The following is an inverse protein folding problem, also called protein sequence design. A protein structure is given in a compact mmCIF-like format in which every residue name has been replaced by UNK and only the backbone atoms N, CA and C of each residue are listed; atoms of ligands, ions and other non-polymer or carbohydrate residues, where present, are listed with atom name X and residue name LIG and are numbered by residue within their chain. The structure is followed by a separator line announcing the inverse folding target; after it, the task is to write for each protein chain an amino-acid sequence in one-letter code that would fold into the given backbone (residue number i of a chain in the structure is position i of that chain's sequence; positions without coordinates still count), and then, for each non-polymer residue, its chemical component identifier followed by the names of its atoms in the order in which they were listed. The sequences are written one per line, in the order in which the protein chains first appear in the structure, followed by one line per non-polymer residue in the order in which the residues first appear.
data_IF_222911215473
#
_entry.id   IF_222911215473
#
_cell.length_a   1.000
_cell.length_b   1.000
_cell.length_c   1.000
_cell.angle_alpha   90.00
_cell.angle_beta   90.00
_cell.angle_gamma   90.00
#
_symmetry.space_group_name_H-M   'P 1'
#
loop_
_entity.id
_entity.type
_entity.pdbx_description
1 polymer ?
#
# COMPACT_ATOMS: atom_id res chain seq x y z
N UNK A 1 -3.09 13.38 9.32
CA UNK A 1 -2.21 14.19 8.49
C UNK A 1 -1.36 13.56 8.09
N UNK A 2 -0.62 13.58 6.71
CA UNK A 2 0.44 12.88 5.96
C UNK A 2 0.96 13.98 5.25
N UNK A 3 2.07 14.55 5.52
CA UNK A 3 2.90 15.31 4.83
C UNK A 3 4.17 14.47 3.99
N UNK A 4 4.48 14.98 3.14
CA UNK A 4 5.89 14.11 2.27
C UNK A 4 6.30 15.32 1.56
N UNK A 5 7.75 15.08 1.07
CA UNK A 5 8.55 15.63 -0.06
C UNK A 5 9.07 14.66 -0.51
N UNK A 6 9.15 15.12 -1.66
CA UNK A 6 10.12 14.17 -2.82
C UNK A 6 11.34 14.61 -2.89
N UNK A 7 12.17 14.12 -3.25
CA UNK A 7 13.82 14.88 -3.67
C UNK A 7 14.24 13.79 -4.61
N UNK A 8 15.81 14.16 -4.87
CA UNK A 8 17.05 13.37 -5.58
C UNK A 8 17.35 12.35 -4.36
N UNK A 9 16.95 12.44 -3.09
CA UNK A 9 17.11 11.59 -1.82
C UNK A 9 16.12 10.44 -1.55
N UNK A 10 14.82 10.45 -2.62
CA UNK A 10 13.64 9.79 -2.32
C UNK A 10 12.60 10.05 -1.55
N UNK A 11 11.73 9.83 -0.99
CA UNK A 11 10.28 10.56 -0.57
C UNK A 11 10.75 10.24 0.69
N UNK A 12 10.60 11.40 1.75
CA UNK A 12 9.96 11.29 2.68
C UNK A 12 8.89 11.70 3.54
N UNK A 13 8.08 11.17 4.20
CA UNK A 13 6.86 11.58 4.88
C UNK A 13 7.01 11.40 6.63
N UNK A 14 5.99 12.26 6.66
CA UNK A 14 5.56 12.17 8.59
C UNK A 14 4.30 12.18 8.43
N UNK A 15 3.67 11.89 9.58
CA UNK A 15 2.23 11.80 9.22
C UNK A 15 1.79 11.47 10.92
N UNK A 16 0.57 11.78 11.05
CA UNK A 16 -0.05 11.59 12.15
C UNK A 16 -1.43 11.01 12.32
N UNK A 17 -1.79 9.89 13.23
CA UNK A 17 -3.18 9.44 13.48
C UNK A 17 -3.38 10.14 14.01
N UNK A 18 -5.01 9.91 14.86
CA UNK A 18 -5.82 10.40 15.66
C UNK A 18 -7.30 9.26 15.00
N UNK A 19 -7.57 8.38 16.37
CA UNK A 19 -8.73 7.85 16.73
C UNK A 19 -9.30 8.19 17.68
N UNK A 20 -10.32 9.15 17.85
CA UNK A 20 -11.43 9.62 18.90
C UNK A 20 -11.92 8.40 19.56
N UNK A 21 -12.41 7.24 19.22
CA UNK A 21 -13.45 5.96 19.57
C UNK A 21 -12.35 5.25 20.00
N UNK A 22 -11.44 5.03 19.70
CA UNK A 22 -10.10 4.09 20.54
C UNK A 22 -9.07 5.26 21.02
N UNK A 23 -9.11 6.31 21.21
CA UNK A 23 -8.54 7.11 22.35
C UNK A 23 -6.66 6.87 21.47
N UNK A 24 -6.75 6.69 20.37
CA UNK A 24 -5.42 6.57 19.92
C UNK A 24 -4.68 7.73 19.04
N UNK A 25 -4.14 7.86 19.47
CA UNK A 25 -2.93 9.05 18.45
C UNK A 25 -1.26 8.19 18.57
N UNK A 26 -0.96 8.35 17.39
CA UNK A 26 0.85 8.11 16.72
C UNK A 26 0.59 8.79 15.64
N UNK A 27 2.18 9.38 15.98
CA UNK A 27 3.01 9.88 15.05
C UNK A 27 3.62 8.96 14.30
N UNK A 28 3.53 8.94 12.78
CA UNK A 28 4.60 7.65 12.11
C UNK A 28 5.67 8.85 11.17
N UNK A 29 6.99 8.17 10.66
CA UNK A 29 7.38 9.02 9.81
C UNK A 29 8.02 7.33 8.63
N UNK A 30 8.79 7.79 7.83
CA UNK A 30 9.17 6.87 6.77
C UNK A 30 9.93 7.56 5.29
N UNK A 31 10.25 6.22 4.88
CA UNK A 31 11.71 6.94 3.70
C UNK A 31 11.29 5.76 2.64
N UNK A 32 11.40 6.13 1.58
CA UNK A 32 11.21 5.06 0.30
C UNK A 32 12.20 5.71 -0.89
N UNK A 33 12.89 4.74 -1.83
CA UNK A 33 13.43 5.78 -2.97
C UNK A 33 13.74 4.53 -3.98
N UNK A 34 13.05 4.74 -5.12
CA UNK A 34 13.14 3.76 -6.44
C UNK A 34 14.75 3.95 -7.17
N UNK A 35 15.60 3.21 -6.80
CA UNK A 35 16.83 2.67 -7.60
C UNK A 35 16.44 1.95 -8.98
N UNK A 36 16.85 2.12 -9.67
CA UNK A 36 17.15 1.41 -11.66
C UNK A 36 18.62 1.73 -11.93
N UNK A 37 18.58 -0.09 -12.12
CA UNK A 37 19.65 -0.84 -12.23
C UNK A 37 19.30 -1.32 -13.58
N UNK A 38 19.93 -1.32 -14.39
CA UNK A 38 20.26 -1.92 -15.93
C UNK A 38 19.02 -3.14 -15.59
N UNK A 39 17.70 -3.28 -16.44
CA UNK A 39 16.44 -4.17 -16.81
C UNK A 39 16.02 -4.03 -14.99
N UNK A 40 16.05 -3.63 -13.86
CA UNK A 40 15.48 -4.03 -12.64
C UNK A 40 15.58 -2.63 -11.47
N UNK A 41 14.38 -2.41 -11.35
CA UNK A 41 14.22 -1.53 -10.22
C UNK A 41 13.73 -1.86 -8.98
N UNK A 42 14.94 -1.32 -7.66
CA UNK A 42 14.72 -1.83 -6.54
C UNK A 42 14.13 -0.48 -5.79
N UNK A 43 13.14 -1.26 -4.89
CA UNK A 43 12.40 -0.11 -3.78
C UNK A 43 12.58 -0.35 -2.98
N UNK A 44 13.52 0.37 -2.10
CA UNK A 44 13.47 0.19 -0.34
C UNK A 44 12.78 1.03 0.17
N UNK A 45 11.70 0.75 1.52
CA UNK A 45 11.66 1.26 2.59
C UNK A 45 11.80 1.55 3.85
N UNK A 46 12.03 2.40 4.49
CA UNK A 46 11.81 2.33 5.69
C UNK A 46 10.56 3.25 6.94
N UNK A 47 10.11 2.89 7.53
CA UNK A 47 8.87 3.59 8.61
C UNK A 47 9.33 3.38 10.21
N UNK A 48 9.04 4.64 10.71
CA UNK A 48 8.86 4.40 12.31
C UNK A 48 7.82 4.84 12.65
N UNK A 49 7.42 4.71 14.42
CA UNK A 49 6.37 4.82 14.90
C UNK A 49 6.31 5.16 16.42
N UNK A 50 5.72 6.45 16.77
CA UNK A 50 5.69 6.00 18.14
C UNK A 50 5.68 4.52 18.84
N UNK A 51 5.95 4.61 20.23
CA UNK A 51 6.26 3.08 21.02
C UNK A 51 7.33 2.59 20.70
N UNK A 52 8.08 3.13 19.73
CA UNK A 52 9.60 2.69 19.27
C UNK A 52 9.40 1.44 18.29
N UNK A 53 8.25 1.65 17.62
CA UNK A 53 7.96 0.63 16.30
C UNK A 53 9.10 0.98 14.95
N UNK A 54 9.42 0.14 14.21
CA UNK A 54 10.37 -0.01 12.97
C UNK A 54 9.67 -0.46 12.23
N UNK A 55 9.68 -0.52 10.79
CA UNK A 55 9.42 -1.75 9.39
C UNK A 55 10.16 -1.17 8.70
N UNK A 56 10.94 -1.98 7.65
CA UNK A 56 10.92 -1.84 6.30
C UNK A 56 11.27 -2.99 5.28
N UNK A 57 11.17 -2.47 4.30
CA UNK A 57 11.04 -3.52 2.85
C UNK A 57 11.52 -3.28 1.92
N UNK A 58 11.83 -4.50 1.31
CA UNK A 58 12.76 -3.96 -0.24
C UNK A 58 11.94 -4.79 -1.20
N UNK A 59 11.91 -4.18 -2.48
CA UNK A 59 10.91 -4.87 -3.87
C UNK A 59 11.54 -4.60 -4.73
N UNK A 60 12.06 -5.56 -5.57
CA UNK A 60 12.87 -5.55 -6.84
C UNK A 60 11.52 -5.82 -7.61
N UNK A 61 11.69 -5.37 -9.17
CA UNK A 61 10.74 -5.21 -10.47
C UNK A 61 11.81 -5.63 -11.61
N UNK A 62 11.95 -6.65 -12.55
CA UNK A 62 11.95 -6.43 -13.73
C UNK A 62 11.15 -6.49 -14.94
N UNK A 63 11.38 -6.30 -16.02
CA UNK A 63 10.84 -5.80 -17.40
C UNK A 63 10.01 -4.38 -17.60
N UNK A 64 9.96 -3.82 -18.74
CA UNK A 64 9.58 -3.13 -19.31
C UNK A 64 7.79 -3.24 -19.87
N UNK A 65 7.67 -3.53 -20.99
CA UNK A 65 6.11 -3.72 -21.25
C UNK A 65 5.64 -5.23 -20.31
N UNK A 66 6.13 -6.58 -20.28
CA UNK A 66 5.80 -7.43 -19.66
C UNK A 66 6.46 -7.18 -18.33
N UNK A 67 5.84 -7.12 -16.84
CA UNK A 67 6.70 -6.75 -15.70
C UNK A 67 6.09 -7.98 -14.67
N UNK A 68 7.15 -8.15 -13.73
CA UNK A 68 7.20 -9.15 -12.82
C UNK A 68 8.01 -8.36 -11.48
N UNK A 69 7.43 -8.59 -10.36
CA UNK A 69 8.17 -8.37 -9.05
C UNK A 69 7.84 -9.23 -7.75
N UNK A 70 9.06 -9.39 -7.14
CA UNK A 70 8.80 -9.76 -5.38
C UNK A 70 9.52 -9.26 -4.65
N UNK A 71 9.20 -8.99 -3.56
CA UNK A 71 9.39 -7.98 -2.37
C UNK A 71 8.94 -8.70 -0.98
N UNK A 72 9.60 -8.52 0.19
CA UNK A 72 9.97 -8.51 1.48
C UNK A 72 9.74 -7.77 2.61
N UNK A 73 8.90 -7.45 3.28
CA UNK A 73 8.56 -6.61 4.68
C UNK A 73 8.59 -7.00 6.36
N UNK A 74 9.51 -6.61 6.69
CA UNK A 74 9.74 -6.72 8.05
C UNK A 74 9.54 -6.08 9.07
N UNK A 75 9.12 -6.12 10.48
CA UNK A 75 8.98 -5.23 11.68
C UNK A 75 9.95 -5.95 12.53
N UNK A 76 9.76 -4.65 13.59
CA UNK A 76 10.33 -5.45 15.12
C UNK A 76 8.98 -5.94 15.85
N UNK A 77 8.15 -6.36 15.20
CA UNK A 77 6.45 -6.53 15.78
C UNK A 77 6.31 -5.55 17.24
N UNK A 78 6.27 -4.40 17.14
CA UNK A 78 6.10 -3.36 18.30
C UNK A 78 4.94 -2.97 17.76
N UNK A 79 4.00 -2.29 18.32
CA UNK A 79 2.90 -2.12 18.05
C UNK A 79 2.48 -0.97 17.27
N UNK A 80 1.72 -0.90 16.40
CA UNK A 80 1.70 0.78 15.22
C UNK A 80 0.22 -0.04 14.63
N UNK A 81 0.20 1.59 14.22
CA UNK A 81 -1.10 1.43 13.33
C UNK A 81 -1.23 1.23 12.27
N UNK A 82 -1.85 0.40 11.28
CA UNK A 82 -1.09 0.02 10.10
C UNK A 82 -2.55 0.61 9.16
N UNK A 83 -2.16 1.33 8.57
CA UNK A 83 -3.16 2.46 7.59
C UNK A 83 -2.87 1.65 6.33
N UNK A 84 -1.87 0.73 6.10
CA UNK A 84 -2.18 0.37 4.53
C UNK A 84 -2.87 -1.15 4.18
N UNK A 85 -3.51 -1.92 5.59
CA UNK A 85 -4.27 -2.53 4.98
C UNK A 85 -4.40 -3.93 4.68
N UNK A 86 -2.26 -3.71 3.99
CA UNK A 86 -1.81 -4.97 3.95
C UNK A 86 -0.84 -5.37 4.98
N UNK A 87 -0.24 -6.78 5.55
CA UNK A 87 0.56 -6.90 6.30
C UNK A 87 2.17 -6.17 6.00
N UNK A 88 2.56 -5.82 7.00
CA UNK A 88 3.99 -5.37 6.86
C UNK A 88 5.46 -6.02 7.02
N UNK A 89 5.02 -7.08 7.72
CA UNK A 89 5.04 -8.59 7.88
C UNK A 89 5.52 -9.32 6.55
N UNK A 90 5.53 -9.25 5.41
CA UNK A 90 4.99 -9.71 3.99
C UNK A 90 6.19 -10.31 3.12
N UNK A 91 5.72 -11.23 2.19
CA UNK A 91 6.24 -11.81 1.20
C UNK A 91 4.89 -11.17 -0.19
N UNK A 92 5.79 -10.20 -0.92
CA UNK A 92 4.67 -9.54 -2.08
C UNK A 92 5.47 -10.32 -3.50
N UNK A 93 4.36 -10.90 -4.52
CA UNK A 93 4.44 -10.85 -5.81
C UNK A 93 3.86 -9.84 -6.42
N UNK A 94 3.81 -9.36 -7.67
CA UNK A 94 3.20 -8.80 -8.84
C UNK A 94 3.49 -9.25 -10.30
N UNK A 95 2.78 -9.08 -10.81
CA UNK A 95 3.09 -8.96 -12.45
C UNK A 95 1.95 -8.10 -12.67
N UNK A 96 2.42 -7.15 -14.50
CA UNK A 96 1.44 -6.67 -14.99
C UNK A 96 1.65 -6.59 -16.57
N UNK A 97 1.14 -5.25 -16.92
CA UNK A 97 1.69 -5.17 -18.50
C UNK A 97 1.36 -3.07 -18.47
N UNK A 98 2.60 -2.87 -19.09
CA UNK A 98 2.20 -1.80 -19.50
C UNK A 98 1.79 -1.16 -21.05
N UNK A 99 1.23 -0.65 -20.60
CA UNK A 99 0.36 -0.41 -22.01
C UNK A 99 0.88 1.06 -22.89
N UNK A 100 0.80 0.94 -24.30
CA UNK A 100 1.54 2.24 -24.72
C UNK A 100 0.63 3.43 -24.61
N UNK A 101 -0.43 2.80 -24.43
CA UNK A 101 -1.56 4.24 -24.12
C UNK A 101 -1.38 4.82 -22.63
N UNK A 102 -0.45 4.11 -21.57
CA UNK A 102 0.05 4.39 -20.29
C UNK A 102 -0.87 3.47 -19.33
N UNK A 103 -1.65 2.78 -19.78
CA UNK A 103 -2.91 1.76 -18.94
C UNK A 103 -1.89 0.59 -18.10
N UNK A 104 -2.35 0.42 -17.24
CA UNK A 104 -1.45 -0.81 -16.44
C UNK A 104 -2.41 -1.48 -15.44
N UNK A 105 -2.83 -2.52 -16.07
CA UNK A 105 -3.13 -3.54 -14.97
C UNK A 105 -2.12 -4.50 -14.38
N UNK A 106 -2.55 -4.90 -12.98
CA UNK A 106 -1.14 -5.01 -12.46
C UNK A 106 -1.96 -6.40 -11.09
N UNK A 107 -1.52 -7.28 -11.26
CA UNK A 107 -1.83 -8.57 -9.77
C UNK A 107 -0.75 -8.19 -8.98
N UNK A 108 -1.11 -8.41 -7.99
CA UNK A 108 -0.41 -8.18 -6.66
C UNK A 108 -1.19 -9.18 -5.84
N UNK A 109 -0.13 -9.93 -5.41
CA UNK A 109 -0.33 -11.15 -3.80
C UNK A 109 0.62 -10.80 -3.01
N UNK A 110 -0.15 -10.38 -1.76
CA UNK A 110 0.51 -10.29 -0.52
C UNK A 110 0.09 -11.09 0.40
N UNK A 111 1.21 -12.01 1.21
CA UNK A 111 0.63 -12.50 2.28
C UNK A 111 1.71 -12.30 3.14
N UNK A 112 1.11 -12.04 4.48
CA UNK A 112 1.95 -12.30 5.88
C UNK A 112 2.88 -13.61 5.95
N UNK A 113 3.92 -13.25 6.42
CA UNK A 113 5.29 -14.25 6.48
C UNK A 113 5.44 -14.19 7.57
N UNK A 114 4.94 -14.39 8.46
CA UNK A 114 5.01 -14.32 10.32
C UNK A 114 4.13 -14.34 11.63
N UNK A 115 2.91 -13.66 11.73
CA UNK A 115 2.35 -13.46 12.74
C UNK A 115 0.90 -14.33 11.97
N UNK A 116 0.84 -14.38 10.83
CA UNK A 116 -0.76 -14.73 10.68
C UNK A 116 -0.51 -14.90 8.60
N UNK A 117 0.20 -16.11 8.63
CA UNK A 117 0.98 -17.13 7.24
C UNK A 117 -0.54 -17.05 6.67
N UNK A 118 -1.80 -17.29 7.68
CA UNK A 118 -2.98 -17.44 6.43
C UNK A 118 -3.88 -15.93 5.73
N UNK A 119 -3.20 -15.08 6.46
CA UNK A 119 -3.45 -13.65 6.09
C UNK A 119 -2.95 -13.28 4.23
N UNK A 120 -4.17 -13.24 3.35
CA UNK A 120 -3.33 -13.16 1.68
C UNK A 120 -4.53 -12.14 1.66
N UNK A 121 -4.40 -11.15 0.34
CA UNK A 121 -4.85 -10.26 -0.25
C UNK A 121 -4.05 -10.23 -2.02
N UNK A 122 -5.23 -10.94 -2.58
CA UNK A 122 -4.95 -10.46 -3.97
C UNK A 122 -5.61 -9.10 -4.70
N UNK A 123 -4.95 -7.99 -5.06
CA UNK A 123 -5.13 -7.47 -5.84
C UNK A 123 -5.06 -7.07 -7.13
N UNK A 124 -6.35 -6.53 -7.71
CA UNK A 124 -6.38 -6.51 -9.07
C UNK A 124 -6.11 -4.96 -9.38
N UNK A 125 -4.80 -4.38 -9.92
CA UNK A 125 -5.05 -2.65 -9.76
C UNK A 125 -5.18 -2.54 -10.93
N UNK A 126 -5.80 -1.30 -11.78
CA UNK A 126 -5.97 -0.79 -12.78
C UNK A 126 -5.74 0.79 -12.83
N UNK A 127 -4.49 1.46 -13.40
CA UNK A 127 -4.18 2.59 -13.42
C UNK A 127 -4.13 2.84 -14.82
N UNK A 128 -4.69 4.46 -15.47
CA UNK A 128 -5.66 4.80 -16.39
C UNK A 128 -4.94 6.25 -16.80
N UNK A 129 -4.25 6.35 -17.63
CA UNK A 129 -3.84 8.23 -17.57
C UNK A 129 -5.64 8.56 -18.67
N UNK A 130 -5.92 9.72 -17.82
CA UNK A 130 -7.20 10.28 -18.49
C UNK A 130 -6.30 11.72 -19.14
N UNK A 131 -7.35 12.76 -20.07
CA UNK A 131 -7.29 13.78 -20.76
C UNK A 131 -6.38 15.05 -19.29
N UNK A 132 -5.96 16.08 -19.64
CA UNK A 132 -5.08 16.93 -18.85
C UNK A 132 -4.24 16.74 -17.54
N UNK A 133 -3.85 15.23 -18.11
CA UNK A 133 -2.76 14.80 -16.80
C UNK A 133 -3.33 14.30 -15.41
N UNK A 134 -4.94 13.91 -15.87
CA UNK A 134 -5.86 12.96 -14.48
C UNK A 134 -4.99 11.70 -14.87
N UNK A 135 -5.65 10.91 -13.59
CA UNK A 135 -5.21 9.59 -13.71
C UNK A 135 -6.38 9.14 -12.73
N UNK A 136 -7.19 8.02 -13.78
CA UNK A 136 -8.13 7.05 -12.59
C UNK A 136 -7.20 6.01 -11.90
N UNK A 137 -7.80 5.38 -10.71
CA UNK A 137 -6.94 4.00 -10.62
C UNK A 137 -8.28 3.50 -9.94
N UNK A 138 -8.17 2.03 -10.00
CA UNK A 138 -9.04 1.00 -9.66
C UNK A 138 -8.37 -0.07 -8.75
N UNK A 139 -8.92 -0.29 -7.74
CA UNK A 139 -8.49 -1.64 -7.26
C UNK A 139 -9.42 -2.34 -6.41
N UNK A 140 -9.53 -3.82 -7.02
CA UNK A 140 -10.60 -4.78 -6.68
C UNK A 140 -9.68 -5.55 -5.93
N UNK A 141 -9.71 -5.95 -4.47
CA UNK A 141 -9.28 -6.85 -3.49
C UNK A 141 -10.05 -7.70 -3.11
N UNK A 142 -9.78 -9.22 -3.06
CA UNK A 142 -9.60 -10.49 -2.53
C UNK A 142 -9.02 -10.63 -1.48
N UNK A 143 -9.49 -10.83 -0.46
CA UNK A 143 -9.08 -10.96 1.24
C UNK A 143 -9.32 -12.49 1.78
N UNK A 144 -8.18 -13.12 1.87
CA UNK A 144 -8.61 -14.17 2.87
C UNK A 144 -7.75 -14.16 4.33
N UNK A 145 -8.17 -14.94 4.97
CA UNK A 145 -7.50 -15.01 6.71
C UNK A 145 -8.45 -15.81 7.73
N UNK A 146 -7.67 -15.74 8.46
CA UNK A 146 -8.45 -15.76 9.79
C UNK A 146 -9.14 -14.50 10.57
N UNK A 147 -10.20 -14.65 11.10
CA UNK A 147 -11.19 -13.43 11.52
C UNK A 147 -11.84 -14.28 13.18
N UNK A 148 -10.66 -13.92 14.28
CA UNK A 148 -11.86 -14.53 15.63
C UNK A 148 -11.95 -15.96 15.33
N UNK A 149 -10.74 -16.73 14.96
CA UNK A 149 -10.78 -18.17 14.48
C UNK A 149 -11.81 -18.72 13.33
N UNK A 150 -12.56 -17.79 12.61
CA UNK A 150 -13.20 -18.22 11.47
C UNK A 150 -12.10 -17.36 10.27
N UNK A 151 -12.20 -18.53 9.09
CA UNK A 151 -11.87 -18.24 7.83
C UNK A 151 -12.36 -17.18 6.86
N UNK A 152 -12.34 -16.49 6.85
CA UNK A 152 -12.67 -15.46 5.85
C UNK A 152 -12.26 -15.36 4.12
N UNK A 153 -13.42 -15.46 3.64
CA UNK A 153 -13.18 -14.80 2.06
C UNK A 153 -14.05 -13.33 2.02
N UNK A 154 -13.48 -11.83 1.20
CA UNK A 154 -14.17 -10.91 1.36
C UNK A 154 -13.49 -10.53 0.18
N UNK A 155 -13.99 -9.52 -0.59
CA UNK A 155 -13.74 -8.78 -2.09
C UNK A 155 -13.57 -6.99 -1.53
N UNK A 156 -13.31 -6.44 -1.58
CA UNK A 156 -13.09 -4.71 -1.24
C UNK A 156 -12.88 -4.47 -2.36
N UNK A 157 -12.67 -2.91 -2.35
CA UNK A 157 -12.78 -1.74 -3.79
C UNK A 157 -12.53 -0.80 -3.07
N UNK A 158 -11.29 0.00 -3.65
CA UNK A 158 -10.76 1.24 -4.00
C UNK A 158 -10.64 2.39 -5.25
N UNK A 159 -11.14 3.12 -5.36
CA UNK A 159 -11.37 4.29 -6.23
C UNK A 159 -10.15 5.79 -6.46
N UNK A 160 -9.30 5.55 -6.97
CA UNK A 160 -8.50 7.00 -6.44
C UNK A 160 -8.57 7.74 -8.43
N UNK A 161 -8.81 9.56 -8.13
CA UNK A 161 -8.59 10.17 -9.02
C UNK A 161 -7.81 11.32 -8.48
N UNK A 162 -6.86 11.32 -9.40
CA UNK A 162 -5.97 11.86 -9.57
C UNK A 162 -6.20 13.12 -10.35
N UNK A 163 -6.43 14.53 -10.10
CA UNK A 163 -5.68 15.44 -11.17
C UNK A 163 -4.51 16.08 -10.54
N UNK A 164 -3.92 16.93 -11.17
CA UNK A 164 -2.38 17.74 -11.45
C UNK A 164 -1.57 17.83 -9.99
N UNK A 165 -2.82 18.71 -9.35
CA UNK A 165 -1.97 19.40 -8.00
C UNK A 165 -2.95 18.60 -6.96
N UNK A 166 -3.73 17.67 -7.14
CA UNK A 166 -5.01 17.35 -5.93
C UNK A 166 -5.26 15.91 -6.05
N UNK A 167 -5.82 14.84 -5.03
CA UNK A 167 -6.41 13.85 -5.22
C UNK A 167 -7.29 13.54 -4.17
N UNK A 168 -8.50 12.45 -5.10
CA UNK A 168 -9.27 12.04 -3.73
C UNK A 168 -8.97 10.26 -4.03
N UNK A 169 -8.94 9.46 -2.64
CA UNK A 169 -9.69 8.10 -2.76
C UNK A 169 -10.74 7.71 -1.92
N UNK A 170 -11.06 7.01 -2.57
CA UNK A 170 -12.32 6.14 -1.62
C UNK A 170 -11.98 4.25 -1.44
N UNK A 171 -12.11 3.75 -0.47
CA UNK A 171 -11.80 2.34 -0.34
C UNK A 171 -12.97 2.07 0.42
N UNK A 172 -13.52 1.02 0.04
CA UNK A 172 -14.34 -0.24 1.45
C UNK A 172 -13.04 -1.57 1.58
N UNK A 173 -12.98 -1.44 2.78
CA UNK A 173 -12.00 -2.26 3.29
C UNK A 173 -12.78 -3.50 4.61
N UNK A 174 -13.42 -4.84 3.87
CA UNK A 174 -14.26 -5.53 4.60
C UNK A 174 -13.19 -6.20 6.05
N UNK A 175 -13.49 -5.84 7.16
CA UNK A 175 -12.95 -7.26 8.52
C UNK A 175 -11.22 -6.39 7.58
N UNK A 176 -11.00 -5.12 8.24
CA UNK A 176 -9.74 -3.93 8.10
C UNK A 176 -8.52 -4.46 9.19
N UNK A 177 -7.55 -4.87 9.09
CA UNK A 177 -6.86 -5.48 9.51
C UNK A 177 -7.18 -6.94 9.94
N UNK A 178 -7.83 -7.58 9.42
CA UNK A 178 -8.44 -9.08 10.06
C UNK A 178 -9.28 -8.73 11.48
N UNK A 179 -9.76 -7.58 11.36
CA UNK A 179 -11.00 -7.15 12.65
C UNK A 179 -11.68 -7.48 12.12
N UNK A 180 -12.63 -7.97 13.35
CA UNK A 180 -14.75 -8.36 12.92
C UNK A 180 -15.03 -6.61 12.21
N UNK A 181 -14.07 -5.35 12.18
CA UNK A 181 -14.75 -4.17 11.58
C UNK A 181 -14.94 -3.60 9.74
N UNK A 182 -15.95 -3.60 9.49
CA UNK A 182 -15.65 -3.19 7.88
C UNK A 182 -14.99 -1.80 7.85
N UNK A 183 -14.77 -1.94 6.69
CA UNK A 183 -13.92 0.23 7.31
C UNK A 183 -14.13 0.93 5.71
N UNK A 184 -15.03 2.08 5.91
CA UNK A 184 -14.93 3.03 4.38
C UNK A 184 -13.68 4.17 4.85
N UNK A 185 -12.78 4.41 4.25
CA UNK A 185 -11.78 5.08 4.00
C UNK A 185 -11.58 6.00 2.82
N UNK A 186 -11.87 7.46 3.17
CA UNK A 186 -11.79 8.34 2.30
C UNK A 186 -10.28 9.39 2.64
N UNK A 187 -9.54 9.45 1.45
CA UNK A 187 -8.50 10.00 1.57
C UNK A 187 -8.28 11.18 0.64
N UNK A 188 -7.52 12.66 0.68
CA UNK A 188 -7.23 13.30 -0.25
C UNK A 188 -6.15 14.27 0.24
N UNK A 189 -5.60 15.50 -0.90
CA UNK A 189 -4.44 15.82 -0.56
C UNK A 189 -4.06 16.90 -2.05
N UNK A 190 -3.11 17.54 -1.51
CA UNK A 190 -2.92 18.79 -2.13
C UNK A 190 -1.50 18.68 -2.50
N UNK A 191 -0.78 19.04 -3.43
CA UNK A 191 0.93 18.66 -4.40
C UNK A 191 1.13 20.43 -4.27
N UNK A 192 2.00 20.06 -4.08
CA UNK A 192 2.65 21.72 -4.12
C UNK A 192 4.42 22.09 -3.90
#
# INVERSE_FOLDING_TARGET
MNLRHSSDFGNVWIGEYHSGDQGISQWRTGWDRTFKLDGVRIQPSVQAAQGGFWGGSIYAETGDEWFAGAGLGRTNLRPYVNLNFDPNDAWTLSGGRRFGDGQVPTLLLVGDNRQNPDERHLHLVYRTPLPEGRRLTVDLLAKRGLVAGSLIHKAGLSVGYDWPASFVRIAHDPKANFTPQNMWRVSGGVRF
#
